data_IF_357630753183
#
_entry.id   IF_357630753183
#
_cell.length_a   1.000
_cell.length_b   1.000
_cell.length_c   1.000
_cell.angle_alpha   90.00
_cell.angle_beta   90.00
_cell.angle_gamma   90.00
#
_symmetry.space_group_name_H-M   'P 1'
#
loop_
_entity.id
_entity.type
_entity.pdbx_description
1 polymer ?
#
# COMPACT_ATOMS: atom_id res chain seq x y z
N UNK A 1 -24.63 -3.37 -8.85
CA UNK A 1 -23.40 -3.83 -9.57
C UNK A 1 -21.93 -3.10 -9.02
N UNK A 2 -21.71 -3.05 -7.76
CA UNK A 2 -20.55 -2.87 -7.40
C UNK A 2 -19.80 -3.84 -6.76
N UNK A 3 -20.43 -5.16 -6.12
CA UNK A 3 -19.76 -6.06 -5.65
C UNK A 3 -18.96 -6.86 -6.54
N UNK A 4 -19.52 -6.69 -8.04
CA UNK A 4 -18.60 -7.99 -8.91
C UNK A 4 -17.20 -7.71 -9.44
N UNK A 5 -17.11 -6.66 -9.09
CA UNK A 5 -15.58 -5.98 -9.38
C UNK A 5 -14.39 -6.42 -8.36
N UNK A 6 -15.23 -6.74 -6.90
CA UNK A 6 -14.20 -7.16 -5.88
C UNK A 6 -13.35 -8.79 -6.52
N UNK A 7 -12.14 -8.59 -6.43
CA UNK A 7 -11.57 -9.86 -6.77
C UNK A 7 -10.96 -10.16 -5.39
N UNK A 8 -10.89 -11.54 -5.59
CA UNK A 8 -10.07 -11.85 -4.29
C UNK A 8 -8.98 -11.46 -3.67
N UNK A 9 -8.23 -10.65 -4.86
CA UNK A 9 -6.62 -10.29 -4.39
C UNK A 9 -7.17 -8.56 -4.05
N UNK A 10 -8.61 -8.04 -3.94
CA UNK A 10 -8.59 -7.21 -3.84
C UNK A 10 -8.77 -7.16 -2.12
N UNK A 11 -9.81 -8.29 -1.90
CA UNK A 11 -10.28 -8.66 -0.54
C UNK A 11 -9.23 -8.64 0.44
N UNK A 12 -7.91 -9.97 -0.17
CA UNK A 12 -7.22 -10.38 0.48
C UNK A 12 -5.93 -8.82 1.04
N UNK A 13 -6.06 -7.79 -0.09
CA UNK A 13 -5.38 -6.68 0.50
C UNK A 13 -5.60 -6.02 1.19
N UNK A 14 -7.16 -5.74 1.41
CA UNK A 14 -8.34 -4.81 2.57
C UNK A 14 -8.03 -5.41 3.17
N UNK A 15 -7.73 -6.57 3.95
CA UNK A 15 -8.05 -7.54 5.40
C UNK A 15 -6.54 -7.20 5.56
N UNK A 16 -5.18 -7.47 4.82
CA UNK A 16 -4.01 -7.15 5.76
C UNK A 16 -3.99 -5.62 5.84
N UNK A 17 -4.21 -4.86 4.84
CA UNK A 17 -4.29 -3.20 5.66
C UNK A 17 -4.93 -3.10 6.77
N UNK A 18 -5.75 -3.58 6.36
CA UNK A 18 -6.79 -3.29 8.03
C UNK A 18 -6.38 -4.38 9.32
N UNK A 19 -5.89 -5.43 9.34
CA UNK A 19 -5.38 -6.27 10.27
C UNK A 19 -3.93 -5.61 10.69
N UNK A 20 -3.19 -4.97 9.37
CA UNK A 20 -1.73 -4.55 9.95
C UNK A 20 -1.67 -3.03 11.14
N UNK A 21 -3.50 -2.53 10.43
CA UNK A 21 -3.88 -1.31 11.43
C UNK A 21 -3.92 -1.32 12.72
N UNK A 22 -4.90 -2.65 12.79
CA UNK A 22 -5.45 -3.13 14.06
C UNK A 22 -3.96 -3.14 14.82
N UNK A 23 -3.56 -3.94 14.60
CA UNK A 23 -2.11 -4.66 15.44
C UNK A 23 -1.03 -3.32 15.33
N UNK A 24 -0.94 -2.25 14.71
CA UNK A 24 -0.07 -0.77 15.13
C UNK A 24 -1.16 -0.31 16.01
N UNK A 25 -2.23 -0.07 16.27
CA UNK A 25 -3.02 0.44 17.78
C UNK A 25 -2.76 -0.35 19.05
N UNK A 26 -3.13 -1.56 18.34
CA UNK A 26 -2.75 -2.89 19.53
C UNK A 26 -1.72 -2.74 20.31
N UNK A 27 -0.33 -3.10 19.17
CA UNK A 27 1.13 -3.83 20.04
C UNK A 27 1.69 -2.07 19.34
N UNK A 28 2.44 -1.39 20.60
CA UNK A 28 3.48 -0.48 20.33
C UNK A 28 4.65 -0.68 19.73
N UNK A 29 5.33 -1.98 19.80
CA UNK A 29 6.14 -2.68 19.14
C UNK A 29 6.16 -2.57 17.72
N UNK A 30 4.73 -2.64 16.64
CA UNK A 30 4.49 -2.93 15.76
C UNK A 30 4.49 -1.76 15.21
N UNK A 31 4.37 -0.45 15.72
CA UNK A 31 3.89 0.45 15.21
C UNK A 31 5.48 1.00 13.95
N UNK A 32 6.51 0.95 13.88
CA UNK A 32 7.43 1.26 13.20
C UNK A 32 7.50 -0.08 12.03
N UNK A 33 6.87 -1.21 12.08
CA UNK A 33 6.71 -1.97 10.83
C UNK A 33 5.64 -1.36 10.47
N UNK A 34 4.36 -1.03 10.83
CA UNK A 34 3.35 -0.49 9.96
C UNK A 34 3.71 1.22 9.29
N UNK A 35 4.72 1.20 10.31
CA UNK A 35 5.22 3.15 9.27
C UNK A 35 5.88 2.07 8.15
N UNK A 36 7.12 1.40 7.87
CA UNK A 36 7.53 0.84 6.74
C UNK A 36 6.81 0.54 5.83
N UNK A 37 5.43 -0.66 6.32
CA UNK A 37 4.31 -0.96 5.22
C UNK A 37 3.78 -0.20 4.79
N UNK A 38 3.43 1.52 5.49
CA UNK A 38 2.67 2.29 5.00
C UNK A 38 3.64 3.15 3.99
N UNK A 39 4.76 3.58 4.41
CA UNK A 39 6.01 4.00 3.20
C UNK A 39 6.33 3.72 1.90
N UNK A 40 5.82 2.38 1.85
CA UNK A 40 6.91 1.14 0.60
C UNK A 40 5.21 1.30 -0.05
N UNK A 41 4.15 0.96 0.62
CA UNK A 41 2.95 1.40 0.00
C UNK A 41 2.43 2.84 -1.13
N UNK A 42 2.26 3.76 0.35
CA UNK A 42 1.98 4.93 -0.77
C UNK A 42 3.43 5.80 -1.21
N UNK A 43 4.85 4.91 -1.11
CA UNK A 43 6.23 5.46 -1.82
C UNK A 43 5.74 4.51 -3.22
N UNK A 44 5.60 3.51 -3.38
CA UNK A 44 4.99 2.70 -4.45
C UNK A 44 3.95 3.16 -5.35
N UNK A 45 2.87 3.56 -5.04
CA UNK A 45 1.88 4.46 -5.35
C UNK A 45 2.00 5.91 -5.72
N UNK A 46 2.90 6.48 -5.52
CA UNK A 46 3.40 7.86 -5.79
C UNK A 46 4.20 7.53 -7.07
N UNK A 47 5.13 6.53 -6.67
CA UNK A 47 6.47 6.09 -8.31
C UNK A 47 5.41 5.88 -9.16
N UNK A 48 4.15 5.35 -9.30
CA UNK A 48 3.39 4.75 -10.12
C UNK A 48 2.56 5.91 -10.61
N UNK A 49 2.44 7.55 -9.71
CA UNK A 49 1.96 8.57 -10.17
C UNK A 49 2.62 9.25 -11.17
N UNK A 50 4.07 9.35 -10.63
CA UNK A 50 5.24 10.17 -11.09
C UNK A 50 5.01 9.73 -13.03
N UNK A 51 4.66 10.66 -13.36
CA UNK A 51 4.82 10.25 -15.30
C UNK A 51 6.86 9.96 -15.35
N UNK A 52 7.08 8.76 -15.69
CA UNK A 52 8.44 8.42 -16.27
C UNK A 52 9.82 9.94 -16.44
N UNK A 53 10.02 9.77 -15.14
CA UNK A 53 11.16 10.79 -15.21
C UNK A 53 12.46 10.31 -15.61
N UNK A 54 12.23 9.12 -16.28
CA UNK A 54 13.10 7.92 -16.61
C UNK A 54 13.58 8.38 -18.52
N UNK A 55 12.70 9.35 -18.98
CA UNK A 55 12.74 9.22 -20.37
C UNK A 55 13.44 10.65 -20.97
N UNK A 56 13.78 11.26 -19.89
CA UNK A 56 14.39 12.50 -20.30
C UNK A 56 15.86 12.99 -19.89
N UNK A 57 16.88 11.36 -19.38
CA UNK A 57 18.21 11.20 -19.37
C UNK A 57 19.08 10.28 -20.08
N UNK A 58 17.82 10.06 -21.34
CA UNK A 58 18.27 9.54 -22.53
C UNK A 58 18.43 10.28 -23.91
N UNK A 59 18.29 11.32 -24.06
CA UNK A 59 18.13 11.99 -24.91
C UNK A 59 19.53 13.24 -25.47
#
# INVERSE_FOLDING_TARGET
KMLSRITVRSVVVIILVIGALVLAIADHNFRPTFGDLAKVGVGGYLGQLLPEAKRSLDS
#
